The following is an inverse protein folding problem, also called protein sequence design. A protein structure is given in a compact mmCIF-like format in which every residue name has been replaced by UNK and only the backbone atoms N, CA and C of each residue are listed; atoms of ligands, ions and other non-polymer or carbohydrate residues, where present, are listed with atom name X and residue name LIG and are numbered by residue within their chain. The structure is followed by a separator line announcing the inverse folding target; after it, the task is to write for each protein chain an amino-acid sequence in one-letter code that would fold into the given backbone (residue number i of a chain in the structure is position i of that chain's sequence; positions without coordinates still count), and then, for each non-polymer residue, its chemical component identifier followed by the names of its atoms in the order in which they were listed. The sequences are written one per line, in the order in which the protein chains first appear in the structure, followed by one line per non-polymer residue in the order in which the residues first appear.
data_IF_118298006452
#
_entry.id   IF_118298006452
#
_cell.length_a   1.000
_cell.length_b   1.000
_cell.length_c   1.000
_cell.angle_alpha   90.00
_cell.angle_beta   90.00
_cell.angle_gamma   90.00
#
_symmetry.space_group_name_H-M   'P 1'
#
loop_
_entity.id
_entity.type
_entity.pdbx_description
1 polymer ?
#
# COMPACT_ATOMS: atom_id res chain seq x y z
N UNK A 1 5.91 -21.63 35.47
CA UNK A 1 6.11 -22.33 34.05
C UNK A 1 6.09 -20.52 33.26
N UNK A 2 7.09 -21.04 32.78
CA UNK A 2 8.22 -19.81 32.10
C UNK A 2 7.45 -19.99 30.69
N UNK A 3 6.24 -19.06 30.58
CA UNK A 3 6.06 -18.68 28.93
C UNK A 3 7.08 -18.50 28.16
N UNK A 4 7.50 -20.24 27.37
CA UNK A 4 8.98 -19.50 26.42
C UNK A 4 7.92 -18.66 25.17
N UNK A 5 8.51 -17.56 25.14
CA UNK A 5 8.31 -16.87 23.73
C UNK A 5 8.59 -17.62 22.56
N UNK A 6 7.52 -17.85 21.67
CA UNK A 6 7.46 -18.67 20.46
C UNK A 6 8.40 -18.37 19.75
N UNK A 7 9.58 -18.05 19.30
CA UNK A 7 10.93 -17.52 18.43
C UNK A 7 10.19 -17.65 16.82
N UNK A 8 10.18 -16.14 16.06
CA UNK A 8 9.06 -16.43 15.02
C UNK A 8 10.26 -16.88 14.38
N UNK A 9 9.88 -18.03 13.35
CA UNK A 9 10.58 -18.98 12.13
C UNK A 9 10.45 -18.38 11.22
N UNK A 10 11.55 -18.37 10.73
CA UNK A 10 12.26 -17.90 8.80
C UNK A 10 11.32 -18.57 8.03
N UNK A 11 11.13 -17.46 6.81
CA UNK A 11 9.92 -18.22 5.76
C UNK A 11 11.53 -19.54 4.83
N UNK A 12 10.96 -20.92 4.42
CA UNK A 12 11.80 -21.48 3.91
C UNK A 12 11.74 -21.55 2.40
N UNK A 13 11.05 -21.98 2.18
CA UNK A 13 10.57 -22.42 0.56
C UNK A 13 10.09 -21.22 0.01
N UNK A 14 10.81 -20.39 -1.15
CA UNK A 14 9.50 -19.67 -1.94
C UNK A 14 8.55 -19.92 -2.63
N UNK A 15 7.90 -19.99 -3.37
CA UNK A 15 6.77 -20.24 -4.90
C UNK A 15 6.89 -19.06 -5.61
N UNK A 16 6.74 -18.52 -6.46
CA UNK A 16 6.23 -17.44 -7.64
C UNK A 16 5.83 -17.72 -8.62
N UNK A 17 4.88 -17.27 -8.96
CA UNK A 17 4.25 -16.81 -10.13
C UNK A 17 3.74 -15.69 -10.58
N UNK A 18 3.89 -15.60 -12.29
CA UNK A 18 3.71 -14.39 -13.06
C UNK A 18 1.78 -14.43 -13.04
N UNK A 19 1.36 -13.33 -12.89
CA UNK A 19 -0.16 -13.14 -12.46
C UNK A 19 -0.52 -12.16 -12.86
N UNK A 20 -1.95 -11.94 -13.74
CA UNK A 20 -2.71 -10.82 -14.17
C UNK A 20 -3.81 -10.35 -13.58
N UNK A 21 -3.94 -9.55 -13.10
CA UNK A 21 -5.76 -8.87 -13.02
C UNK A 21 -5.96 -8.01 -13.91
N UNK A 22 -7.35 -8.41 -14.27
CA UNK A 22 -8.05 -8.07 -15.30
C UNK A 22 -9.14 -7.50 -15.49
N UNK A 23 -9.70 -7.56 -13.84
CA UNK A 23 -11.02 -7.50 -13.86
C UNK A 23 -11.45 -5.97 -13.68
N UNK A 24 -10.35 -5.02 -13.54
CA UNK A 24 -10.66 -3.59 -13.56
C UNK A 24 -10.52 -3.12 -14.78
N UNK A 25 -10.30 -1.66 -14.84
CA UNK A 25 -10.05 -0.61 -16.24
C UNK A 25 -8.93 -1.26 -17.06
N UNK A 26 -7.77 -1.39 -16.30
CA UNK A 26 -6.69 -1.80 -16.15
C UNK A 26 -6.27 -3.04 -15.96
N UNK A 27 -5.24 -3.60 -16.95
CA UNK A 27 -4.84 -5.11 -16.72
C UNK A 27 -3.55 -4.69 -16.06
N UNK A 28 -3.62 -5.31 -14.74
CA UNK A 28 -2.47 -5.37 -13.75
C UNK A 28 -1.88 -6.36 -14.15
N UNK A 29 -0.44 -6.31 -14.08
CA UNK A 29 0.73 -7.72 -13.80
C UNK A 29 1.42 -7.55 -12.46
N UNK A 30 1.50 -8.48 -12.21
CA UNK A 30 2.09 -8.81 -10.66
C UNK A 30 2.74 -10.50 -10.49
N UNK A 31 3.58 -10.28 -9.24
CA UNK A 31 4.19 -11.96 -9.16
C UNK A 31 3.36 -12.40 -7.56
N UNK A 32 2.46 -13.21 -7.58
CA UNK A 32 2.31 -14.10 -6.53
C UNK A 32 3.09 -14.84 -5.60
N UNK A 33 3.77 -14.46 -4.67
CA UNK A 33 4.42 -15.09 -3.91
C UNK A 33 4.15 -15.80 -3.30
N UNK A 34 4.71 -16.99 -3.17
CA UNK A 34 3.74 -18.31 -1.63
C UNK A 34 4.71 -19.06 -1.12
N UNK A 35 5.15 -18.79 0.52
CA UNK A 35 5.81 -19.31 0.89
C UNK A 35 5.88 -20.53 2.00
N UNK A 36 6.55 -20.93 2.49
CA UNK A 36 6.51 -22.05 3.92
C UNK A 36 7.09 -21.13 4.70
N UNK A 37 6.39 -21.47 5.75
CA UNK A 37 6.47 -20.81 7.49
C UNK A 37 6.14 -21.41 8.55
N UNK A 38 6.92 -21.98 9.79
CA UNK A 38 6.50 -23.03 10.69
C UNK A 38 5.95 -24.21 10.08
N UNK A 39 4.81 -25.09 10.92
CA UNK A 39 3.41 -25.65 9.81
C UNK A 39 2.94 -25.37 8.67
N UNK A 40 2.91 -24.29 8.21
CA UNK A 40 2.60 -23.93 7.15
C UNK A 40 2.88 -24.30 5.93
N UNK A 41 2.08 -25.08 4.93
CA UNK A 41 2.46 -25.60 3.87
C UNK A 41 1.94 -24.98 2.95
N UNK A 42 0.70 -24.20 3.13
CA UNK A 42 -0.29 -23.92 2.00
C UNK A 42 -1.69 -24.69 2.26
N UNK A 43 -1.73 -25.30 2.85
CA UNK A 43 -3.07 -26.28 2.93
C UNK A 43 -4.05 -25.53 3.13
N UNK A 44 -5.21 -25.72 1.91
CA UNK A 44 -7.01 -25.08 2.22
C UNK A 44 -7.90 -24.96 3.83
N UNK A 45 -7.78 -26.06 4.25
CA UNK A 45 -8.16 -26.80 5.78
C UNK A 45 -7.92 -27.87 5.93
N UNK A 46 -7.43 -28.26 7.22
CA UNK A 46 -7.64 -27.69 8.58
C UNK A 46 -6.33 -26.57 8.55
N UNK A 47 -6.34 -25.53 9.40
CA UNK A 47 -5.00 -24.81 9.68
C UNK A 47 -4.12 -25.46 9.94
N UNK A 48 -3.05 -24.84 9.69
CA UNK A 48 -1.69 -25.59 10.26
C UNK A 48 -1.60 -25.67 11.54
N UNK A 49 -0.62 -26.81 12.14
CA UNK A 49 -1.06 -26.91 13.54
C UNK A 49 -0.36 -26.59 14.35
N UNK A 50 0.09 -25.61 13.92
CA UNK A 50 0.88 -24.38 14.76
C UNK A 50 -0.10 -22.91 14.66
N UNK A 51 -1.01 -22.89 14.01
CA UNK A 51 -1.91 -21.81 13.65
C UNK A 51 -1.76 -20.60 14.96
N UNK A 52 -2.63 -21.24 16.16
CA UNK A 52 -2.40 -20.90 17.86
C UNK A 52 -3.51 -19.81 17.27
N UNK A 53 -4.65 -19.72 16.31
CA UNK A 53 -5.34 -19.04 16.61
C UNK A 53 -5.60 -17.28 15.40
N UNK A 54 -4.47 -17.75 15.11
CA UNK A 54 -4.10 -16.61 14.36
C UNK A 54 -2.60 -16.00 15.01
N UNK A 55 -2.32 -16.07 16.39
CA UNK A 55 -1.06 -16.46 17.05
C UNK A 55 0.23 -17.28 16.83
N UNK A 56 0.10 -17.29 16.02
CA UNK A 56 1.20 -18.20 15.20
C UNK A 56 2.44 -17.43 15.21
N UNK A 57 3.61 -17.93 15.17
CA UNK A 57 4.87 -17.28 15.20
C UNK A 57 6.01 -17.34 14.07
N UNK A 58 4.87 -16.32 13.40
CA UNK A 58 5.48 -16.09 11.64
C UNK A 58 5.99 -14.83 11.68
N UNK A 59 6.80 -14.59 10.94
CA UNK A 59 7.11 -13.06 10.93
C UNK A 59 6.23 -12.06 9.95
N UNK A 60 5.59 -11.29 10.32
CA UNK A 60 4.90 -10.07 9.93
C UNK A 60 5.76 -9.21 8.94
N UNK A 61 6.63 -9.22 9.07
CA UNK A 61 7.35 -7.83 8.05
C UNK A 61 8.59 -8.72 7.02
N UNK A 62 8.49 -8.44 5.56
CA UNK A 62 9.14 -9.11 5.02
C UNK A 62 9.98 -8.29 3.82
N UNK A 63 11.27 -8.44 3.05
CA UNK A 63 11.52 -7.79 2.59
C UNK A 63 11.08 -8.63 1.00
N UNK A 64 11.05 -7.53 -0.18
CA UNK A 64 10.92 -8.48 -1.68
C UNK A 64 12.43 -7.53 -2.40
N UNK A 65 13.12 -8.97 -2.75
CA UNK A 65 13.98 -8.09 -3.67
C UNK A 65 13.45 -8.96 -5.63
N UNK A 66 13.88 -7.87 -6.00
CA UNK A 66 13.84 -8.01 -7.56
C UNK A 66 14.64 -7.78 -8.42
N UNK A 67 15.11 -8.62 -8.95
CA UNK A 67 16.23 -9.00 -9.98
C UNK A 67 18.16 -8.71 -9.35
N UNK A 68 18.54 -8.78 -7.69
CA UNK A 68 19.28 -9.52 -7.36
C UNK A 68 19.78 -8.33 -6.88
N UNK A 69 19.96 -6.83 -6.77
CA UNK A 69 20.69 -6.03 -6.92
C UNK A 69 20.01 -5.07 -5.57
N UNK A 70 18.86 -5.01 -5.55
CA UNK A 70 18.35 -4.15 -3.90
C UNK A 70 17.16 -4.59 -3.86
N UNK A 71 16.43 -4.10 -2.43
CA UNK A 71 15.53 -4.57 -2.51
C UNK A 71 14.51 -3.29 -2.82
N UNK A 72 13.33 -4.49 -3.64
CA UNK A 72 11.85 -3.47 -4.25
C UNK A 72 11.34 -2.95 -3.25
N UNK A 73 10.30 -3.79 -2.50
CA UNK A 73 9.63 -3.16 -1.61
C UNK A 73 10.17 -4.13 0.13
N UNK A 74 9.07 -3.14 0.91
CA UNK A 74 8.79 -3.82 2.15
C UNK A 74 7.68 -3.66 2.62
N UNK A 75 7.11 -5.43 3.41
CA UNK A 75 6.24 -5.77 3.46
C UNK A 75 5.71 -5.90 4.76
N UNK A 76 4.65 -5.66 5.32
CA UNK A 76 4.16 -5.31 6.50
C UNK A 76 2.64 -6.58 5.98
N UNK A 77 2.70 -7.65 6.56
CA UNK A 77 1.93 -9.14 6.51
C UNK A 77 0.86 -8.99 7.74
N UNK A 78 -0.32 -8.56 7.85
CA UNK A 78 -0.73 -8.94 8.95
C UNK A 78 -1.91 -9.52 8.62
N UNK A 79 -2.45 -10.81 9.68
CA UNK A 79 -3.73 -11.58 8.98
C UNK A 79 -4.96 -11.42 9.97
N UNK A 80 -6.15 -12.13 9.57
CA UNK A 80 -7.17 -12.29 10.52
C UNK A 80 -6.85 -13.49 11.23
N UNK A 81 -7.31 -13.95 12.77
CA UNK A 81 -7.14 -15.18 13.15
C UNK A 81 -8.03 -15.88 12.72
N UNK A 82 -9.69 -16.09 11.94
CA UNK A 82 -10.23 -16.72 11.62
C UNK A 82 -10.08 -17.33 10.11
N UNK A 83 -10.29 -18.38 9.39
CA UNK A 83 -10.23 -18.93 8.32
C UNK A 83 -10.58 -17.53 6.96
N UNK A 84 -9.88 -17.35 5.42
CA UNK A 84 -8.47 -18.36 5.84
C UNK A 84 -6.97 -17.24 6.08
N UNK A 85 -7.09 -16.72 7.09
CA UNK A 85 -5.76 -16.03 7.51
C UNK A 85 -4.69 -16.51 7.26
N UNK A 86 -4.54 -17.94 7.96
CA UNK A 86 -2.88 -18.60 7.32
C UNK A 86 -3.04 -19.08 5.93
N UNK A 87 -3.57 -18.66 4.88
CA UNK A 87 -2.90 -18.88 3.74
C UNK A 87 -2.32 -17.24 3.41
N UNK A 88 -3.00 -16.42 3.96
CA UNK A 88 -2.86 -15.09 3.74
C UNK A 88 -1.41 -14.59 4.52
N UNK A 89 -1.33 -15.22 5.65
CA UNK A 89 0.11 -15.27 6.59
C UNK A 89 1.55 -15.65 5.66
N UNK A 90 1.32 -16.03 4.38
CA UNK A 90 2.11 -16.25 3.86
C UNK A 90 1.97 -16.59 1.97
N UNK A 91 1.38 -15.66 1.79
CA UNK A 91 0.88 -14.69 0.50
C UNK A 91 1.18 -13.64 0.26
N UNK A 92 1.81 -13.22 -0.51
CA UNK A 92 1.42 -11.68 -1.31
C UNK A 92 1.65 -11.47 -2.78
N UNK A 93 0.85 -10.31 -2.91
CA UNK A 93 0.66 -10.11 -4.20
C UNK A 93 1.85 -8.83 -4.71
N UNK A 94 2.90 -8.77 -5.31
CA UNK A 94 3.72 -7.74 -6.20
C UNK A 94 3.21 -6.84 -7.50
N UNK A 95 2.40 -6.06 -6.82
CA UNK A 95 2.06 -5.27 -8.00
C UNK A 95 3.30 -5.02 -9.16
N UNK A 96 3.14 -5.23 -10.48
CA UNK A 96 4.99 -4.87 -11.31
C UNK A 96 3.88 -3.55 -12.43
N UNK A 97 2.60 -3.05 -12.34
CA UNK A 97 2.04 -2.70 -12.82
C UNK A 97 1.61 -2.89 -14.24
N UNK A 98 1.24 -2.10 -15.37
CA UNK A 98 0.49 -2.60 -16.98
C UNK A 98 1.72 -2.97 -17.36
N UNK A 99 3.05 -2.64 -17.41
CA UNK A 99 4.30 -2.93 -18.32
C UNK A 99 4.92 -3.41 -17.85
N UNK A 100 5.46 -4.68 -17.61
CA UNK A 100 5.97 -5.45 -16.94
C UNK A 100 7.58 -6.03 -17.88
N UNK A 101 8.04 -5.97 -16.81
CA UNK A 101 9.79 -6.22 -17.59
C UNK A 101 9.82 -8.07 -17.76
N UNK A 102 10.05 -8.44 -18.92
CA UNK A 102 9.74 -9.74 -19.40
C UNK A 102 10.34 -10.94 -18.21
N UNK A 103 11.35 -10.55 -17.64
CA UNK A 103 11.71 -11.69 -16.32
C UNK A 103 11.81 -10.69 -15.02
N UNK A 104 11.80 -11.68 -13.86
CA UNK A 104 11.70 -10.92 -12.51
C UNK A 104 12.65 -12.41 -11.88
N UNK A 105 14.22 -12.19 -11.08
CA UNK A 105 14.32 -12.84 -10.44
C UNK A 105 14.22 -12.62 -8.78
N UNK A 106 13.37 -13.53 -7.96
CA UNK A 106 12.84 -13.36 -6.97
C UNK A 106 13.56 -14.13 -5.40
N UNK A 107 13.90 -13.18 -4.38
CA UNK A 107 13.70 -13.77 -3.29
C UNK A 107 13.17 -12.62 -2.01
N UNK A 108 12.82 -13.11 -1.18
CA UNK A 108 12.23 -12.68 0.25
C UNK A 108 13.32 -13.09 1.37
N UNK A 109 13.38 -12.16 2.22
CA UNK A 109 13.82 -12.33 3.78
C UNK A 109 12.49 -12.17 4.51
N UNK A 110 12.78 -12.49 6.34
CA UNK A 110 11.34 -11.70 7.21
C UNK A 110 12.76 -10.87 7.82
N UNK A 111 11.95 -10.33 8.99
CA UNK A 111 12.56 -9.76 9.80
C UNK A 111 12.35 -10.43 11.09
N UNK A 112 12.84 -11.29 12.09
CA UNK A 112 12.83 -12.11 13.36
C UNK A 112 12.92 -11.19 14.23
N UNK A 113 12.43 -11.85 15.33
CA UNK A 113 12.31 -11.13 16.55
C UNK A 113 12.91 -10.41 17.08
N UNK A 114 14.36 -10.52 17.06
CA UNK A 114 15.81 -10.34 17.44
C UNK A 114 15.72 -8.71 16.92
N UNK A 115 15.25 -8.35 15.65
CA UNK A 115 15.20 -7.06 14.94
C UNK A 115 16.23 -7.55 13.95
N UNK A 116 16.87 -8.88 13.87
CA UNK A 116 17.51 -8.90 12.70
C UNK A 116 16.56 -9.47 11.33
N UNK A 117 17.38 -9.56 10.32
CA UNK A 117 16.93 -9.94 8.75
C UNK A 117 17.60 -11.44 8.43
N UNK A 118 16.41 -12.45 8.09
CA UNK A 118 16.88 -14.33 8.51
C UNK A 118 17.71 -13.82 6.93
N UNK A 119 17.69 -15.04 6.69
CA UNK A 119 18.59 -15.99 5.68
C UNK A 119 17.29 -15.44 4.51
N UNK A 120 17.97 -15.20 3.11
CA UNK A 120 17.25 -15.04 2.48
C UNK A 120 16.74 -16.33 1.68
N UNK A 121 15.29 -16.59 1.35
CA UNK A 121 14.59 -17.87 0.66
C UNK A 121 15.73 -18.27 -0.48
N UNK A 122 15.29 -19.23 -0.81
CA UNK A 122 15.86 -19.56 -2.55
C UNK A 122 15.06 -18.52 -3.78
N UNK A 123 15.88 -18.26 -4.39
CA UNK A 123 15.81 -17.33 -5.56
C UNK A 123 14.83 -17.80 -6.71
N UNK A 124 13.94 -16.93 -7.43
CA UNK A 124 13.13 -17.71 -8.78
C UNK A 124 13.02 -17.06 -9.51
N UNK A 125 13.47 -17.79 -10.45
CA UNK A 125 13.15 -16.92 -11.84
C UNK A 125 11.45 -16.89 -12.18
N UNK A 126 11.06 -15.75 -12.84
CA UNK A 126 9.64 -15.38 -13.04
C UNK A 126 9.44 -15.03 -14.14
N UNK A 127 9.12 -15.46 -15.55
CA UNK A 127 8.76 -15.43 -17.06
C UNK A 127 7.54 -15.00 -16.74
N UNK A 128 7.06 -13.54 -17.24
CA UNK A 128 6.13 -12.96 -17.27
C UNK A 128 5.48 -12.54 -18.51
N UNK A 129 5.74 -13.32 -19.43
CA UNK A 129 5.10 -12.97 -21.26
C UNK A 129 3.73 -14.09 -21.31
N UNK A 130 3.84 -15.51 -20.17
CA UNK A 130 2.32 -15.92 -19.98
C UNK A 130 1.73 -15.87 -18.76
N UNK A 131 1.49 -14.43 -18.31
CA UNK A 131 0.89 -14.68 -16.83
C UNK A 131 -0.56 -15.28 -16.79
N UNK A 132 -1.11 -15.86 -15.45
CA UNK A 132 -2.04 -16.95 -15.08
C UNK A 132 -3.12 -16.08 -14.79
N UNK A 133 -4.31 -15.88 -14.29
CA UNK A 133 -5.35 -14.95 -13.96
C UNK A 133 -5.19 -14.81 -12.39
N UNK A 134 -5.24 -13.89 -11.62
CA UNK A 134 -4.94 -14.11 -9.96
C UNK A 134 -6.06 -14.75 -9.42
N UNK A 135 -6.09 -15.24 -8.50
CA UNK A 135 -7.45 -15.42 -7.94
C UNK A 135 -6.80 -15.26 -6.41
N UNK A 136 -7.91 -14.56 -5.74
CA UNK A 136 -7.95 -13.76 -4.73
C UNK A 136 -7.55 -15.03 -3.44
N UNK A 137 -6.66 -14.68 -2.44
CA UNK A 137 -6.56 -15.46 -1.40
C UNK A 137 -7.15 -14.21 0.22
N UNK A 138 -7.89 -14.37 0.82
CA UNK A 138 -8.06 -13.47 1.56
C UNK A 138 -9.67 -12.76 1.43
N UNK A 139 -9.97 -11.71 2.04
CA UNK A 139 -11.75 -12.11 1.72
C UNK A 139 -12.45 -11.16 0.25
N UNK A 140 -12.65 -11.97 -0.47
CA UNK A 140 -14.47 -11.44 -1.03
C UNK A 140 -15.73 -11.25 0.07
N UNK A 141 -15.45 -10.30 0.75
CA UNK A 141 -16.54 -9.80 1.71
C UNK A 141 -17.74 -9.95 1.57
N UNK A 142 -18.44 -10.63 2.45
CA UNK A 142 -19.77 -10.86 2.73
C UNK A 142 -20.51 -9.96 3.41
N UNK A 143 -21.92 -9.71 3.13
CA UNK A 143 -23.01 -8.75 3.58
C UNK A 143 -22.31 -8.77 4.99
N UNK A 144 -22.11 -7.30 5.23
CA UNK A 144 -21.69 -6.79 6.27
C UNK A 144 -22.66 -6.85 7.37
N UNK A 145 -22.47 -7.57 8.43
CA UNK A 145 -23.43 -7.52 9.63
C UNK A 145 -22.50 -6.67 10.57
N UNK A 146 -22.85 -5.59 11.30
CA UNK A 146 -23.21 -4.22 11.71
C UNK A 146 -21.79 -3.93 12.33
N UNK A 147 -21.70 -2.33 13.28
CA UNK A 147 -22.65 -1.31 13.08
C UNK A 147 -21.51 -0.23 12.91
N UNK A 148 -22.70 0.73 12.58
CA UNK A 148 -22.64 2.40 12.53
C UNK A 148 -21.40 2.55 11.40
N UNK A 149 -21.72 3.12 10.37
CA UNK A 149 -20.83 4.27 9.46
C UNK A 149 -19.84 5.24 10.15
N UNK A 150 -18.85 4.75 11.09
CA UNK A 150 -17.83 5.84 11.28
C UNK A 150 -17.34 6.44 10.27
N UNK A 151 -17.34 7.66 10.60
CA UNK A 151 -16.10 8.91 9.62
C UNK A 151 -15.21 7.84 9.65
N UNK A 152 -14.31 7.17 8.13
CA UNK A 152 -13.22 6.74 7.58
C UNK A 152 -12.28 8.26 7.70
N UNK A 153 -10.86 8.02 8.23
CA UNK A 153 -10.17 9.58 7.69
C UNK A 153 -8.88 9.30 8.60
N UNK A 154 -7.82 9.70 7.57
CA UNK A 154 -6.82 10.20 7.90
C UNK A 154 -5.96 10.87 6.89
N UNK A 155 -4.91 11.38 6.96
CA UNK A 155 -3.26 11.72 5.95
C UNK A 155 -2.16 11.08 6.56
N UNK A 156 -1.25 11.13 5.93
CA UNK A 156 0.39 11.64 5.88
C UNK A 156 0.67 12.64 6.52
N UNK A 157 1.13 12.65 8.17
CA UNK A 157 1.43 13.51 8.41
C UNK A 157 3.19 13.99 8.56
N UNK A 158 4.03 13.14 8.15
CA UNK A 158 5.68 12.67 7.98
C UNK A 158 6.17 11.82 7.05
N UNK A 159 6.73 12.46 6.09
CA UNK A 159 6.47 13.93 5.40
C UNK A 159 5.16 14.48 5.18
N UNK A 160 5.00 15.63 5.47
CA UNK A 160 3.72 16.41 5.76
C UNK A 160 2.85 16.21 4.15
N UNK A 161 1.59 15.59 3.96
CA UNK A 161 1.05 15.99 2.66
C UNK A 161 0.30 17.08 2.21
N UNK A 162 0.34 17.91 0.87
CA UNK A 162 0.23 18.72 0.64
C UNK A 162 -1.25 19.16 1.54
N UNK A 163 -1.79 18.19 1.56
CA UNK A 163 -3.63 18.23 2.32
C UNK A 163 -3.39 18.51 3.25
N UNK A 164 -1.98 18.06 4.16
CA UNK A 164 -1.54 18.38 5.85
C UNK A 164 -1.31 19.78 5.82
N UNK A 165 -0.65 20.58 4.89
CA UNK A 165 0.31 21.36 4.88
C UNK A 165 -0.79 22.57 4.59
N UNK A 166 -1.48 22.36 3.24
CA UNK A 166 -2.41 23.52 3.02
C UNK A 166 -3.75 23.40 3.65
N UNK A 167 -4.53 22.44 4.56
CA UNK A 167 -5.66 22.33 4.82
C UNK A 167 -5.80 22.40 6.05
N UNK A 168 -5.02 21.52 6.69
CA UNK A 168 -5.07 21.18 8.44
C UNK A 168 -3.94 22.34 9.09
N UNK A 169 -2.97 22.59 8.45
CA UNK A 169 -2.03 23.55 8.93
C UNK A 169 -1.76 24.81 8.65
N UNK A 170 -3.02 25.22 7.75
CA UNK A 170 -2.50 26.66 7.07
C UNK A 170 -1.56 27.16 6.58
N UNK A 171 -0.62 26.51 5.77
CA UNK A 171 0.52 26.80 5.86
C UNK A 171 1.08 27.87 5.11
N UNK A 172 1.81 28.97 4.99
CA UNK A 172 1.31 30.27 4.51
C UNK A 172 2.43 30.49 3.10
N UNK A 173 2.93 29.12 2.81
CA UNK A 173 3.28 29.03 1.24
C UNK A 173 2.62 29.59 0.78
N UNK A 174 3.18 30.63 -0.54
CA UNK A 174 2.20 30.89 -1.55
C UNK A 174 1.44 29.96 -2.26
N UNK A 175 2.18 28.64 -2.80
CA UNK A 175 1.23 27.53 -3.57
C UNK A 175 -0.16 26.84 -2.63
N UNK A 176 0.18 26.90 -1.24
CA UNK A 176 -1.06 26.58 -0.12
C UNK A 176 -1.93 27.33 0.39
N UNK A 177 -1.95 29.16 -0.09
CA UNK A 177 -3.01 29.65 -0.39
C UNK A 177 -3.34 29.92 -1.30
N UNK A 178 -2.53 29.53 -3.01
CA UNK A 178 -3.68 29.60 -3.92
C UNK A 178 -4.38 27.78 -3.75
N UNK A 179 -3.82 26.69 -3.56
CA UNK A 179 -4.84 25.87 -3.32
C UNK A 179 -5.91 25.77 -2.25
N UNK A 180 -5.51 26.16 -1.27
CA UNK A 180 -6.93 27.13 -0.28
C UNK A 180 -7.77 27.67 -0.96
N UNK A 181 -8.23 28.19 -2.06
CA UNK A 181 -8.84 29.59 -2.91
C UNK A 181 -9.46 28.22 -4.16
N UNK A 182 -8.73 27.78 -4.41
CA UNK A 182 -9.16 26.28 -5.45
C UNK A 182 -10.28 25.12 -4.71
N UNK A 183 -9.24 25.15 -3.56
CA UNK A 183 -10.39 23.75 -2.58
C UNK A 183 -11.81 24.61 -2.10
N UNK A 184 -13.12 23.34 -2.43
CA UNK A 184 -13.75 23.58 -1.90
C UNK A 184 -14.32 22.99 -0.51
N UNK A 185 -13.08 21.77 -0.08
CA UNK A 185 -12.75 21.27 1.09
C UNK A 185 -11.63 22.00 1.64
N UNK A 186 -11.94 22.68 2.42
CA UNK A 186 -11.01 23.64 3.70
C UNK A 186 -11.01 22.96 5.25
N UNK A 187 -11.66 21.99 5.22
CA UNK A 187 -11.36 21.57 6.54
C UNK A 187 -10.87 19.91 6.81
N UNK A 188 -11.20 19.11 5.89
CA UNK A 188 -10.88 17.95 5.27
C UNK A 188 -9.71 18.01 4.91
N UNK A 189 -8.80 17.41 5.47
CA UNK A 189 -7.20 16.62 4.67
C UNK A 189 -7.24 15.58 4.39
N UNK A 190 -8.20 14.79 4.37
CA UNK A 190 -8.63 12.98 3.70
C UNK A 190 -8.95 13.59 2.33
N UNK A 191 -8.07 13.15 1.65
CA UNK A 191 -8.46 13.61 0.05
C UNK A 191 -8.68 11.58 -0.52
N UNK A 192 -9.69 11.86 -0.82
CA UNK A 192 -10.98 10.85 -1.67
C UNK A 192 -11.66 10.67 -2.54
N UNK A 193 -11.32 9.90 -3.71
CA UNK A 193 -12.29 10.34 -4.46
C UNK A 193 -14.13 11.13 -4.54
N UNK A 194 -14.85 11.80 -4.96
CA UNK A 194 -16.40 12.05 -5.03
C UNK A 194 -16.96 10.37 -4.80
N UNK A 195 -17.40 10.69 -3.72
CA UNK A 195 -18.74 9.46 -3.09
C UNK A 195 -19.47 9.10 -4.58
N UNK A 196 -20.03 10.37 -5.38
CA UNK A 196 -20.98 9.87 -6.40
C UNK A 196 -19.45 9.23 -7.47
N UNK A 197 -18.73 9.19 -7.49
CA UNK A 197 -18.10 8.37 -8.63
C UNK A 197 -17.36 7.17 -7.91
N UNK A 198 -17.19 6.74 -6.54
CA UNK A 198 -17.00 5.48 -6.11
C UNK A 198 -18.10 4.61 -6.13
N UNK A 199 -19.20 5.44 -6.38
CA UNK A 199 -21.23 4.74 -6.36
C UNK A 199 -20.93 3.97 -7.66
N UNK A 200 -20.95 4.73 -8.73
CA UNK A 200 -20.94 4.79 -10.43
C UNK A 200 -19.75 3.88 -10.86
N UNK A 201 -18.91 3.51 -10.29
CA UNK A 201 -17.82 2.29 -10.00
C UNK A 201 -17.13 1.96 -8.95
N UNK A 202 -17.13 0.99 -8.48
CA UNK A 202 -16.65 1.26 -6.90
C UNK A 202 -15.50 0.30 -7.03
N UNK A 203 -14.52 0.89 -6.18
CA UNK A 203 -13.04 0.59 -6.12
C UNK A 203 -13.03 -0.64 -5.72
N UNK A 204 -13.34 -1.17 -4.76
CA UNK A 204 -13.81 -2.43 -4.20
C UNK A 204 -14.22 -3.32 -5.34
N UNK A 205 -13.52 -4.47 -6.01
CA UNK A 205 -13.81 -5.28 -6.89
C UNK A 205 -14.29 -6.59 -5.94
N UNK A 206 -14.38 -7.07 -4.91
CA UNK A 206 -14.43 -8.46 -4.04
C UNK A 206 -13.56 -9.43 -3.76
N UNK A 207 -11.70 -8.59 -4.80
CA UNK A 207 -10.85 -9.33 -4.14
C UNK A 207 -9.62 -8.08 -3.60
N UNK A 208 -9.86 -6.66 -4.72
CA UNK A 208 -9.06 -6.12 -4.20
C UNK A 208 -9.29 -4.41 -4.58
N UNK A 209 -8.58 -3.39 -3.69
CA UNK A 209 -8.86 -1.95 -4.71
C UNK A 209 -8.32 -1.20 -5.54
N UNK A 210 -9.03 -1.55 -6.67
CA UNK A 210 -8.80 -0.72 -7.51
C UNK A 210 -8.83 0.94 -7.80
N UNK A 211 -7.71 1.47 -7.16
CA UNK A 211 -7.46 2.95 -6.88
C UNK A 211 -7.28 3.52 -8.09
N UNK A 212 -6.23 2.75 -8.97
CA UNK A 212 -6.37 3.58 -10.40
C UNK A 212 -6.94 4.04 -11.87
N UNK A 213 -8.11 3.12 -11.26
CA UNK A 213 -9.05 3.72 -12.92
C UNK A 213 -9.92 5.16 -11.97
N UNK A 214 -9.74 5.71 -10.81
CA UNK A 214 -10.31 6.76 -10.43
C UNK A 214 -9.46 7.97 -11.18
N UNK A 215 -7.77 7.75 -11.48
CA UNK A 215 -7.24 8.89 -11.54
C UNK A 215 -7.22 9.19 -13.45
N UNK A 216 -7.80 10.32 -13.75
CA UNK A 216 -7.87 10.40 -14.99
C UNK A 216 -7.04 11.53 -15.47
N UNK A 217 -5.78 11.03 -15.64
CA UNK A 217 -4.60 11.94 -16.10
C UNK A 217 -4.10 12.77 -14.67
N UNK A 218 -3.77 13.89 -14.61
CA UNK A 218 -3.35 14.44 -13.89
C UNK A 218 -3.71 15.27 -12.45
N UNK A 219 -4.25 14.34 -11.56
CA UNK A 219 -4.89 14.62 -10.31
C UNK A 219 -5.16 13.67 -9.68
N UNK A 220 -3.34 13.09 -9.57
CA UNK A 220 -3.04 12.38 -8.34
C UNK A 220 -3.30 12.55 -6.64
N UNK A 221 -3.13 14.05 -6.84
CA UNK A 221 -2.86 15.00 -5.49
C UNK A 221 -4.46 15.16 -5.18
N UNK A 222 -5.00 15.32 -5.82
CA UNK A 222 -6.73 15.42 -5.58
C UNK A 222 -7.40 14.44 -5.65
N UNK A 223 -6.94 13.39 -5.72
CA UNK A 223 -7.80 12.07 -5.90
C UNK A 223 -9.54 12.09 -7.25
N UNK A 224 -9.01 12.79 -8.34
CA UNK A 224 -9.86 12.95 -9.25
C UNK A 224 -11.17 13.82 -8.66
N UNK A 225 -10.92 14.88 -7.12
CA UNK A 225 -12.04 15.15 -6.28
C UNK A 225 -12.13 16.51 -6.84
N UNK A 226 -12.94 17.23 -7.42
CA UNK A 226 -13.04 18.63 -7.45
C UNK A 226 -12.63 19.73 -6.20
N UNK A 227 -13.12 18.82 -5.53
CA UNK A 227 -13.02 20.19 -3.94
C UNK A 227 -11.68 20.10 -3.11
N UNK A 228 -10.95 19.11 -3.80
CA UNK A 228 -9.12 18.91 -3.76
C UNK A 228 -8.52 19.42 -4.46
N UNK A 229 -8.93 20.22 -5.92
CA UNK A 229 -8.20 20.76 -7.05
C UNK A 229 -7.15 21.35 -7.08
N UNK A 230 -7.08 22.15 -5.74
CA UNK A 230 -5.63 22.72 -5.48
C UNK A 230 -4.65 22.75 -5.06
N UNK A 231 -4.65 21.18 -4.47
CA UNK A 231 -3.87 20.44 -4.78
C UNK A 231 -2.95 20.40 -5.64
N UNK A 232 -3.73 19.87 -6.77
CA UNK A 232 -2.95 19.68 -8.09
C UNK A 232 -1.65 20.47 -8.70
N UNK A 233 -1.98 22.05 -8.22
CA UNK A 233 -1.46 22.74 -8.23
C UNK A 233 0.11 22.39 -8.52
N UNK A 234 0.95 23.28 -9.86
CA UNK A 234 2.23 22.64 -10.41
C UNK A 234 3.23 24.18 -9.40
N UNK A 235 4.32 23.83 -8.72
CA UNK A 235 5.43 25.16 -7.91
C UNK A 235 5.95 24.85 -6.87
N UNK A 236 6.43 25.84 -5.74
CA UNK A 236 7.02 25.50 -4.74
C UNK A 236 6.43 25.34 -3.81
N UNK A 237 5.54 24.03 -3.72
CA UNK A 237 5.64 23.22 -2.69
C UNK A 237 6.17 23.68 -1.23
N UNK A 238 6.30 23.62 0.00
CA UNK A 238 6.94 23.13 1.24
C UNK A 238 7.55 21.13 0.76
N UNK A 239 8.77 21.29 0.90
CA UNK A 239 9.30 19.77 1.05
C UNK A 239 9.52 19.45 2.27
N UNK A 240 9.38 17.90 2.50
CA UNK A 240 10.68 17.31 3.42
C UNK A 240 11.77 17.05 2.76
N UNK A 241 13.37 17.57 3.50
CA UNK A 241 14.09 16.56 3.78
C UNK A 241 14.63 15.33 3.70
N UNK A 242 15.05 14.51 2.80
CA UNK A 242 15.11 13.60 3.33
C UNK A 242 17.10 13.10 2.71
N UNK A 243 17.45 12.24 3.66
CA UNK A 243 19.10 11.73 3.02
C UNK A 243 18.90 10.62 2.43
N UNK A 244 19.36 10.58 0.81
CA UNK A 244 19.25 9.65 -0.05
C UNK A 244 20.45 8.79 0.72
N UNK A 245 21.03 8.56 1.41
CA UNK A 245 22.17 7.65 2.19
C UNK A 245 21.47 7.32 3.06
N UNK A 246 20.86 7.03 3.84
CA UNK A 246 19.53 6.88 4.85
C UNK A 246 19.55 5.37 4.59
N UNK A 247 19.45 4.67 5.43
CA UNK A 247 19.16 2.98 4.81
C UNK A 247 17.94 2.78 5.53
N UNK A 248 17.13 3.40 6.82
CA UNK A 248 15.54 3.40 6.31
C UNK A 248 15.14 5.12 6.41
N UNK A 249 13.71 4.90 5.96
CA UNK A 249 12.88 6.16 5.83
C UNK A 249 11.93 5.61 6.66
N UNK A 250 11.76 6.97 7.67
CA UNK A 250 10.73 6.74 8.19
C UNK A 250 9.21 8.06 7.99
N UNK A 251 8.11 6.84 8.03
CA UNK A 251 7.09 7.77 7.83
C UNK A 251 5.77 7.52 8.93
N UNK A 252 4.96 9.01 9.38
CA UNK A 252 4.06 8.76 10.32
C UNK A 252 2.49 9.22 9.49
N UNK A 253 1.48 8.33 9.78
CA UNK A 253 0.29 8.86 9.25
C UNK A 253 -1.14 8.84 10.55
N UNK A 254 -1.13 10.09 10.54
CA UNK A 254 -2.39 10.32 11.43
C UNK A 254 -3.64 9.88 11.11
N UNK A 255 -4.53 9.33 11.73
CA UNK A 255 -5.63 8.69 11.70
C UNK A 255 -6.93 9.87 12.47
N UNK A 256 -8.03 10.15 11.97
CA UNK A 256 -8.48 10.66 12.60
C UNK A 256 -9.84 9.73 13.29
N UNK A 257 -9.69 8.38 12.08
CA UNK A 257 -10.69 7.21 12.59
C UNK A 257 -10.21 5.57 11.70
N UNK A 258 -9.08 5.07 12.34
CA UNK A 258 -8.12 3.99 11.62
C UNK A 258 -8.96 2.74 11.75
N UNK A 259 -9.04 2.18 10.16
CA UNK A 259 -9.48 0.88 10.20
C UNK A 259 -8.34 -0.32 9.34
N UNK A 260 -8.51 -1.13 10.16
CA UNK A 260 -7.62 -2.40 10.28
C UNK A 260 -8.38 -4.04 10.24
N UNK A 261 -9.69 -3.69 9.38
CA UNK A 261 -10.43 -4.83 8.90
C UNK A 261 -9.28 -5.42 7.83
N UNK A 262 -9.57 -6.69 7.48
CA UNK A 262 -8.55 -7.83 6.40
C UNK A 262 -8.65 -7.29 5.14
N UNK A 263 -9.46 -6.07 4.84
CA UNK A 263 -9.83 -5.88 3.45
C UNK A 263 -8.82 -4.24 3.49
N UNK A 264 -8.11 -3.62 4.63
CA UNK A 264 -7.72 -2.01 4.04
C UNK A 264 -6.35 -2.73 4.47
N UNK A 265 -5.51 -1.83 3.46
CA UNK A 265 -3.88 -2.17 2.79
C UNK A 265 -3.55 -0.29 2.92
N UNK A 266 -2.27 -0.14 3.30
CA UNK A 266 -1.19 0.66 2.74
C UNK A 266 -0.63 0.74 1.80
N UNK A 267 0.05 1.55 0.35
CA UNK A 267 0.47 1.28 -0.56
C UNK A 267 1.07 2.46 -0.80
N UNK A 268 2.57 2.83 -1.00
CA UNK A 268 3.99 3.52 -0.66
C UNK A 268 4.22 3.41 -2.00
N UNK A 269 4.07 4.67 -2.42
CA UNK A 269 4.82 5.40 -3.77
C UNK A 269 5.53 6.55 -3.90
N UNK A 270 6.61 5.98 -4.81
CA UNK A 270 7.68 7.30 -4.95
C UNK A 270 7.46 7.58 -6.38
N UNK A 271 7.82 8.83 -6.95
CA UNK A 271 8.39 9.21 -8.71
C UNK A 271 9.69 8.48 -9.01
N UNK A 272 9.30 8.21 -10.49
CA UNK A 272 10.50 7.70 -11.08
C UNK A 272 11.66 8.59 -10.82
N UNK A 273 13.21 8.32 -10.87
CA UNK A 273 14.03 9.08 -11.35
C UNK A 273 13.93 10.27 -12.31
N UNK A 274 13.55 9.63 -13.32
CA UNK A 274 13.49 10.84 -14.57
C UNK A 274 11.73 11.73 -14.16
N UNK A 275 11.61 11.58 -13.39
CA UNK A 275 10.00 12.33 -12.94
C UNK A 275 10.18 13.91 -13.27
N UNK A 276 9.48 14.92 -14.05
CA UNK A 276 9.68 16.70 -13.76
C UNK A 276 8.93 17.02 -12.64
N UNK A 277 9.70 17.58 -11.49
CA UNK A 277 9.06 18.52 -10.38
C UNK A 277 8.05 20.07 -11.04
N UNK A 278 8.51 19.69 -12.11
CA UNK A 278 7.67 20.99 -12.52
C UNK A 278 5.97 21.16 -13.39
N UNK A 279 6.18 19.40 -13.43
CA UNK A 279 4.66 18.49 -14.26
C UNK A 279 4.15 18.48 -13.23
N UNK A 280 2.91 18.79 -13.68
CA UNK A 280 1.56 17.86 -12.82
C UNK A 280 1.66 16.58 -13.04
N UNK A 281 1.78 15.68 -11.65
CA UNK A 281 1.89 14.44 -11.30
C UNK A 281 0.62 13.45 -11.99
N UNK A 282 1.11 12.58 -12.44
CA UNK A 282 0.20 11.28 -12.67
C UNK A 282 0.75 10.03 -12.15
N UNK A 283 -0.21 9.10 -12.65
CA UNK A 283 0.32 7.68 -12.55
C UNK A 283 1.81 7.35 -12.93
N UNK A 284 1.77 7.83 -14.15
CA UNK A 284 2.80 7.33 -14.89
C UNK A 284 3.76 7.72 -14.78
N UNK A 285 4.13 8.83 -13.49
CA UNK A 285 4.94 9.53 -13.12
C UNK A 285 5.69 8.47 -12.42
N UNK A 286 4.71 7.52 -11.44
CA UNK A 286 5.44 6.76 -9.81
C UNK A 286 5.50 5.47 -10.41
N UNK A 287 7.10 5.26 -9.71
CA UNK A 287 7.44 3.72 -9.70
C UNK A 287 6.24 2.43 -9.79
N UNK A 288 5.97 1.59 -10.60
CA UNK A 288 4.83 0.84 -10.55
C UNK A 288 4.66 0.21 -9.45
N UNK A 289 6.17 -0.27 -8.72
CA UNK A 289 5.80 -1.61 -7.54
C UNK A 289 5.76 -0.18 -6.15
N UNK A 290 5.22 -0.08 -5.08
CA UNK A 290 4.61 0.71 -3.97
C UNK A 290 6.28 0.00 -3.46
N UNK A 291 6.70 0.94 -2.58
CA UNK A 291 8.01 1.04 -2.01
C UNK A 291 7.81 -0.04 -1.08
N UNK A 292 6.53 0.65 -0.39
CA UNK A 292 6.17 -0.23 1.06
C UNK A 292 4.39 -0.61 0.66
N UNK A 293 4.18 -1.89 1.12
CA UNK A 293 3.01 -2.19 1.85
C UNK A 293 2.56 -2.65 2.81
N UNK A 294 1.20 -2.53 3.42
CA UNK A 294 0.87 -2.67 4.46
C UNK A 294 -0.30 -3.48 4.71
N UNK A 295 -0.15 -4.66 4.37
CA UNK A 295 -1.78 -5.55 4.56
C UNK A 295 -2.61 -5.99 5.36
N UNK A 296 -3.49 -5.46 5.61
CA UNK A 296 -4.37 -5.40 6.91
C UNK A 296 -3.67 -4.57 8.55
N UNK A 297 -4.61 -3.62 8.27
CA UNK A 297 -3.66 -2.94 9.52
C UNK A 297 -3.37 -3.33 10.26
N UNK A 298 -2.50 -3.23 11.88
CA UNK A 298 -2.11 -2.93 12.78
C UNK A 298 -3.11 -1.53 13.28
N UNK A 299 -4.04 -1.79 14.65
CA UNK A 299 -4.45 -0.73 15.29
C UNK A 299 -3.43 0.28 15.80
N UNK A 300 -2.39 -0.19 16.25
CA UNK A 300 -1.34 0.22 16.87
C UNK A 300 -0.56 0.94 16.17
N UNK A 301 -0.43 0.61 14.52
CA UNK A 301 0.56 1.03 13.50
C UNK A 301 -0.25 2.28 12.91
N UNK A 302 0.89 3.32 13.44
CA UNK A 302 1.41 4.60 12.81
C UNK A 302 2.27 5.43 12.52
N UNK A 303 3.57 4.69 12.49
CA UNK A 303 4.26 4.92 11.92
C UNK A 303 5.15 3.82 11.32
N UNK A 304 5.48 4.08 10.07
CA UNK A 304 5.98 3.33 8.71
C UNK A 304 7.55 3.26 8.89
N UNK A 305 8.54 2.37 8.46
CA UNK A 305 9.60 2.19 8.20
C UNK A 305 9.77 1.40 6.99
N UNK A 306 10.91 2.00 6.04
CA UNK A 306 11.55 0.92 4.60
C UNK A 306 12.90 1.52 4.68
N UNK A 307 13.08 0.13 4.00
CA UNK A 307 14.53 0.50 3.29
C UNK A 307 14.32 0.24 2.12
N UNK A 308 13.00 0.45 1.48
CA UNK A 308 13.04 0.09 0.14
C UNK A 308 13.36 1.03 -1.32
N UNK A 309 13.25 2.57 -0.05
CA UNK A 309 13.66 3.93 -0.99
C UNK A 309 14.69 3.73 -1.82
N UNK A 310 15.17 3.87 -3.26
CA UNK A 310 16.24 3.47 -3.59
C UNK A 310 17.41 5.06 -3.51
N UNK A 311 18.49 4.68 -2.90
CA UNK A 311 20.02 5.58 -2.64
C UNK A 311 20.61 6.29 -3.84
N UNK A 312 19.63 6.28 -4.75
CA UNK A 312 19.91 7.17 -6.11
C UNK A 312 19.03 8.11 -6.20
N UNK A 313 17.97 8.13 -5.46
CA UNK A 313 17.21 9.43 -5.16
C UNK A 313 17.72 10.46 -4.93
N UNK A 314 17.55 11.83 -5.69
CA UNK A 314 17.98 12.97 -5.27
C UNK A 314 17.39 14.12 -5.91
N UNK A 315 17.51 15.08 -5.72
CA UNK A 315 16.34 16.45 -5.73
C UNK A 315 14.91 15.78 -5.22
N UNK A 316 13.57 17.08 -6.01
CA UNK A 316 12.51 17.14 -6.05
C UNK A 316 12.01 15.39 -6.17
N UNK A 317 11.11 14.61 -5.18
CA UNK A 317 10.16 13.49 -5.46
C UNK A 317 9.01 13.76 -4.94
N UNK A 318 7.85 12.95 -5.21
CA UNK A 318 6.83 12.83 -4.75
C UNK A 318 6.71 11.64 -3.83
N UNK A 319 6.60 11.45 -2.49
CA UNK A 319 6.07 10.16 -2.20
C UNK A 319 4.64 10.37 -1.85
N UNK A 320 3.76 9.37 -2.62
CA UNK A 320 2.05 9.03 -2.66
C UNK A 320 1.73 7.86 -2.05
N UNK A 321 0.57 8.53 -0.88
CA UNK A 321 0.55 7.09 -0.12
C UNK A 321 -1.25 6.58 -0.84
N UNK A 322 -1.54 5.58 -0.53
CA UNK A 322 -2.52 5.47 -0.78
C UNK A 322 -3.02 3.81 0.21
N UNK A 323 -4.38 4.78 0.92
CA UNK A 323 -4.93 3.88 2.24
C UNK A 323 -6.18 3.48 1.99
N UNK A 324 -6.71 2.12 1.59
CA UNK A 324 -8.36 1.70 1.54
C UNK A 324 -8.46 0.67 1.42
N UNK A 325 -10.04 0.17 1.23
CA UNK A 325 -10.33 -0.85 1.90
C UNK A 325 -11.73 -1.27 1.41
N UNK A 326 -12.39 -2.23 1.41
CA UNK A 326 -13.97 -2.71 1.64
C UNK A 326 -14.80 -1.78 2.38
N UNK A 327 -14.83 -0.74 2.28
CA UNK A 327 -16.08 0.19 3.02
C UNK A 327 -16.24 1.41 2.17
N UNK A 328 -16.24 2.91 3.02
CA UNK A 328 -16.91 3.78 2.00
C UNK A 328 -18.53 3.75 2.28
N UNK A 329 -18.75 4.24 0.98
CA UNK A 329 -20.46 4.46 0.45
C UNK A 329 -21.21 3.39 0.05
N UNK A 330 -22.16 3.38 0.79
CA UNK A 330 -23.21 2.43 0.59
C UNK A 330 -24.18 2.30 -0.71
N UNK A 331 -23.92 0.87 -1.20
CA UNK A 331 -24.42 0.17 -2.91
C UNK A 331 -25.75 0.39 -2.81
N UNK A 332 -26.96 0.41 -3.72
CA UNK A 332 -28.01 0.22 -3.41
C UNK A 332 -28.61 -1.62 -2.81
N UNK A 333 -28.06 -2.32 -2.87
CA UNK A 333 -27.92 -3.59 -2.40
C UNK A 333 -27.42 -3.49 -0.58
N UNK A 334 -26.93 -2.98 -0.41
CA UNK A 334 -26.51 -2.94 1.16
C UNK A 334 -25.09 -2.85 1.29
N UNK A 335 -24.45 -3.26 0.32
CA UNK A 335 -22.49 -3.90 -0.34
C UNK A 335 -21.97 -2.29 0.33
N UNK A 336 -20.86 -2.46 0.25
CA UNK A 336 -20.05 -0.98 0.96
C UNK A 336 -18.93 -1.07 -0.96
N UNK A 337 -18.88 -0.28 -1.49
CA UNK A 337 -18.66 0.09 -2.37
C UNK A 337 -16.52 0.19 -2.66
N UNK A 338 -16.47 -0.42 -1.14
CA UNK A 338 -14.92 0.10 -1.16
C UNK A 338 -14.45 1.84 -0.97
N UNK A 339 -13.47 2.13 -0.64
CA UNK A 339 -13.04 3.66 0.24
C UNK A 339 -11.64 3.48 0.11
N UNK A 340 -10.65 5.13 -0.39
CA UNK A 340 -9.47 5.06 -0.76
C UNK A 340 -8.70 6.53 -0.11
N UNK A 341 -8.41 6.78 0.53
CA UNK A 341 -7.46 8.09 0.82
C UNK A 341 -5.97 8.41 0.22
N UNK A 342 -6.00 9.12 -0.54
CA UNK A 342 -4.53 9.55 -1.53
C UNK A 342 -4.25 10.51 -0.22
N UNK A 343 -2.31 10.34 -0.13
CA UNK A 343 -1.69 11.50 0.47
C UNK A 343 -0.73 11.52 -0.48
N UNK A 344 -0.41 12.95 -0.87
CA UNK A 344 0.83 12.77 -1.73
C UNK A 344 1.77 14.59 -1.15
N UNK A 345 3.27 13.72 -0.87
CA UNK A 345 4.07 14.44 0.05
C UNK A 345 5.31 15.02 -0.85
N UNK A 346 5.49 16.04 -0.68
CA UNK A 346 6.48 16.78 -1.68
C UNK A 346 7.79 16.29 -1.16
N UNK A 347 8.69 15.49 -0.92
CA UNK A 347 10.20 15.41 -0.37
C UNK A 347 11.41 15.95 -1.57
N UNK A 348 12.23 16.50 -0.48
CA UNK A 348 13.53 16.46 -1.13
C UNK A 348 14.98 15.68 -0.78
N UNK A 349 15.62 14.98 -2.53
CA UNK A 349 16.28 13.71 -1.29
C UNK A 349 17.54 14.31 -1.37
N UNK A 350 18.50 14.74 -0.63
CA UNK A 350 19.78 15.14 -0.46
C UNK A 350 20.52 14.18 -0.55
#
# INVERSE_FOLDING_TARGET
MSSSILEIVAPHSLGAAAVVRSDGDLALHGILLEWTVGANSGGEWPPPADWNDGDAAYPHFYEVWLNGGRIKQTVGLFWPAEAPGWILARSHWVCLGTEPDLEYRVKIRAKLDNGSWSEFSNEIVVDTGSPRPYTSVGPATGPSRDPAAGLRHGSLSHPASRAVLAIRDDDPADICIQARKLNTSATWQEVAPPAAAMLADPPWNGSYLEYRKFFRGQDVASAGNPAFSGLDLVGEWPTTILSAADTEHAFSYTYNAHHVDPTWTHQWFITKDDWDPDGVLSWDDLEPVPFMTEIHGDPGITNYCTEAIPRTKHGRHMVVNVWGGHGGPRLPDGTLAGEFFVSCSDVEFV
#
